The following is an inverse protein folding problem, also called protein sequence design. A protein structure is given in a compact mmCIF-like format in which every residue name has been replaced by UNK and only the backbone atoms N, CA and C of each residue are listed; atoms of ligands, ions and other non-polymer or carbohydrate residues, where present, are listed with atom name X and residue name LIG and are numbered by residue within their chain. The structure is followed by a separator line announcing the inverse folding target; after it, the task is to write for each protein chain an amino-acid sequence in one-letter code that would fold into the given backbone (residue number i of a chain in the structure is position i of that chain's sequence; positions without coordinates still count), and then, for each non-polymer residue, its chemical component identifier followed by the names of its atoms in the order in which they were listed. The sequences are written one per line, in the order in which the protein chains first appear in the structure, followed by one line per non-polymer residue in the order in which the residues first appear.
data_IF_759448103702
#
_entry.id   IF_759448103702
#
_cell.length_a   1.000
_cell.length_b   1.000
_cell.length_c   1.000
_cell.angle_alpha   90.00
_cell.angle_beta   90.00
_cell.angle_gamma   90.00
#
_symmetry.space_group_name_H-M   'P 1'
#
loop_
_entity.id
_entity.type
_entity.pdbx_description
1 polymer ?
#
# COMPACT_ATOMS: atom_id res chain seq x y z
N UNK A 1 0.66 -18.31 6.90
CA UNK A 1 1.58 -18.44 5.81
C UNK A 1 2.07 -17.24 5.04
N UNK A 2 3.73 -16.54 4.91
CA UNK A 2 3.40 -15.40 4.42
C UNK A 2 4.76 -15.81 3.19
N UNK A 3 4.43 -15.35 2.19
CA UNK A 3 5.58 -15.71 1.12
C UNK A 3 6.49 -14.31 1.38
N UNK A 4 7.78 -15.08 0.96
CA UNK A 4 8.99 -14.52 1.30
C UNK A 4 9.54 -13.56 -0.52
N UNK A 5 9.37 -12.17 0.15
CA UNK A 5 10.08 -11.40 -0.30
C UNK A 5 11.27 -10.45 0.03
N UNK A 6 11.56 -10.09 -0.76
CA UNK A 6 13.30 -9.14 -0.36
C UNK A 6 12.39 -8.26 0.51
N UNK A 7 11.32 -7.45 0.49
CA UNK A 7 10.71 -6.04 1.04
C UNK A 7 10.10 -6.93 2.59
N UNK A 8 9.42 -8.10 2.57
CA UNK A 8 9.12 -9.03 3.55
C UNK A 8 10.58 -9.54 4.66
N UNK A 9 11.46 -9.10 4.28
CA UNK A 9 12.24 -9.81 4.62
C UNK A 9 13.28 -8.53 5.29
N UNK A 10 13.80 -7.37 4.75
CA UNK A 10 13.92 -6.45 5.29
C UNK A 10 13.17 -5.68 6.01
N UNK A 11 11.93 -5.53 6.07
CA UNK A 11 10.56 -5.04 6.79
C UNK A 11 10.82 -6.18 8.54
N UNK A 12 10.96 -6.93 8.28
CA UNK A 12 10.74 -7.76 9.47
C UNK A 12 12.19 -8.21 10.23
N UNK A 13 13.52 -7.78 9.31
CA UNK A 13 14.46 -7.60 9.75
C UNK A 13 14.74 -6.17 10.67
N UNK A 14 14.27 -5.14 10.05
CA UNK A 14 14.11 -3.78 10.74
C UNK A 14 13.19 -3.69 12.60
N UNK A 15 12.13 -4.86 12.05
CA UNK A 15 11.08 -4.76 12.96
C UNK A 15 12.13 -5.59 14.29
N UNK A 16 13.04 -6.80 13.79
CA UNK A 16 12.99 -6.99 15.16
C UNK A 16 14.69 -6.04 16.07
N UNK A 17 15.24 -5.48 15.03
CA UNK A 17 16.43 -4.72 15.36
C UNK A 17 15.24 -3.46 16.41
N UNK A 18 14.38 -2.75 15.48
CA UNK A 18 13.47 -2.15 16.92
C UNK A 18 13.26 -2.52 17.56
N UNK A 19 12.66 -3.86 17.91
CA UNK A 19 12.26 -4.04 18.72
C UNK A 19 13.68 -4.69 19.94
N UNK A 20 14.80 -5.15 19.67
CA UNK A 20 15.96 -5.44 20.27
C UNK A 20 16.66 -3.98 20.92
N UNK A 21 16.85 -2.87 20.09
CA UNK A 21 17.04 -1.89 20.53
C UNK A 21 16.22 -0.58 21.18
N UNK A 22 15.04 -0.76 20.75
CA UNK A 22 14.09 0.49 20.65
C UNK A 22 12.63 0.14 22.06
N UNK A 23 12.65 -1.06 21.83
CA UNK A 23 11.25 -2.47 22.55
C UNK A 23 10.41 -1.75 22.23
N UNK A 24 10.39 -0.64 20.98
CA UNK A 24 9.05 -0.52 20.44
C UNK A 24 9.22 -1.15 18.61
N UNK A 25 8.32 -1.12 18.36
CA UNK A 25 8.41 -1.53 16.36
C UNK A 25 7.60 -0.42 15.95
N UNK A 26 8.31 -0.37 14.33
CA UNK A 26 8.11 0.59 14.01
C UNK A 26 6.22 0.48 13.14
N UNK A 27 5.40 1.43 13.18
CA UNK A 27 4.05 1.66 12.93
C UNK A 27 3.57 1.06 11.55
N UNK A 28 4.86 1.58 10.74
CA UNK A 28 4.43 1.73 8.90
C UNK A 28 4.38 0.06 8.91
N UNK A 29 5.05 -0.98 9.51
CA UNK A 29 5.26 -2.19 8.78
C UNK A 29 4.38 -3.15 10.43
N UNK A 30 3.97 -4.13 10.13
CA UNK A 30 2.93 -5.41 10.81
C UNK A 30 3.79 -6.11 11.87
N UNK A 31 3.01 -5.62 12.93
CA UNK A 31 4.10 -6.36 14.30
C UNK A 31 3.84 -7.56 14.77
N UNK A 32 4.31 -7.79 15.42
CA UNK A 32 4.24 -9.30 16.41
C UNK A 32 3.22 -8.92 17.88
N UNK A 33 1.94 -10.07 17.73
CA UNK A 33 1.21 -10.17 18.50
C UNK A 33 1.67 -9.45 20.25
N UNK A 34 2.98 -9.65 20.44
CA UNK A 34 3.45 -9.55 21.91
C UNK A 34 4.07 -7.80 21.82
N UNK A 35 4.70 -7.53 20.99
CA UNK A 35 5.01 -6.19 20.39
C UNK A 35 3.74 -5.24 20.45
N UNK A 36 4.80 -4.21 20.85
CA UNK A 36 4.32 -2.55 20.87
C UNK A 36 4.40 -1.44 19.70
N UNK A 37 4.21 -0.86 19.04
CA UNK A 37 4.19 0.30 18.06
C UNK A 37 5.03 1.50 18.99
N UNK A 38 5.95 2.07 18.02
CA UNK A 38 6.74 3.35 18.34
C UNK A 38 5.56 4.00 18.45
N UNK A 39 5.73 5.15 19.36
CA UNK A 39 4.36 6.24 19.29
C UNK A 39 5.16 7.66 20.00
N UNK A 40 6.11 7.39 21.11
CA UNK A 40 6.40 8.92 21.14
C UNK A 40 7.81 9.36 20.47
N UNK A 41 7.67 10.67 20.07
CA UNK A 41 8.49 11.33 19.84
C UNK A 41 10.32 10.81 19.61
N UNK A 42 10.72 10.62 21.10
CA UNK A 42 11.82 9.36 21.47
C UNK A 42 12.18 8.11 21.20
N UNK A 43 11.01 7.63 20.59
CA UNK A 43 11.08 6.22 20.24
C UNK A 43 11.31 6.15 18.75
N UNK A 44 10.76 7.15 17.83
CA UNK A 44 10.50 7.46 16.28
C UNK A 44 12.28 7.83 16.37
N UNK A 45 12.97 8.68 16.92
CA UNK A 45 14.10 9.24 17.36
C UNK A 45 15.11 7.73 16.97
N UNK A 46 14.99 7.00 17.98
CA UNK A 46 15.33 5.55 18.14
C UNK A 46 15.73 4.92 16.63
N UNK A 47 14.35 4.70 16.05
CA UNK A 47 13.98 4.39 15.04
C UNK A 47 14.84 4.82 14.11
N UNK A 48 15.34 6.12 13.78
CA UNK A 48 15.79 6.38 12.61
C UNK A 48 17.33 6.04 12.95
N UNK A 49 17.58 5.88 13.95
CA UNK A 49 18.63 5.60 14.53
C UNK A 49 19.11 3.94 14.49
N UNK A 50 18.33 3.24 14.03
CA UNK A 50 18.45 1.56 13.82
C UNK A 50 19.65 1.44 12.80
N UNK A 51 19.81 1.78 11.66
CA UNK A 51 21.05 1.95 10.91
C UNK A 51 22.55 1.89 11.67
N UNK A 52 22.55 2.61 12.69
CA UNK A 52 24.15 2.86 13.55
C UNK A 52 24.41 2.13 14.45
N UNK A 53 23.46 1.03 14.85
CA UNK A 53 23.62 0.21 15.14
C UNK A 53 24.68 -1.07 14.51
N UNK A 54 24.82 -1.17 13.66
CA UNK A 54 25.50 -2.05 12.42
C UNK A 54 26.79 -1.23 11.99
N UNK A 55 27.88 -2.21 12.05
CA UNK A 55 29.08 -1.68 11.42
C UNK A 55 28.85 -1.43 9.78
N UNK A 56 29.52 -0.50 9.12
CA UNK A 56 29.51 -0.10 8.19
C UNK A 56 29.71 -1.42 7.01
N UNK A 57 29.15 -1.29 5.90
CA UNK A 57 29.36 -1.87 4.88
C UNK A 57 30.73 -2.41 4.23
N UNK A 58 31.48 -1.06 4.80
CA UNK A 58 32.93 -0.89 4.03
C UNK A 58 34.11 -1.76 4.55
N UNK A 59 33.31 -2.19 5.86
CA UNK A 59 34.85 -3.05 6.13
C UNK A 59 34.42 -4.46 6.20
N UNK A 60 35.72 -5.59 6.38
CA UNK A 60 35.98 -6.78 6.13
C UNK A 60 34.69 -7.37 6.68
N UNK A 61 34.16 -6.86 8.18
CA UNK A 61 33.35 -7.44 9.15
C UNK A 61 31.45 -6.75 8.49
N UNK A 62 32.01 -5.76 7.56
CA UNK A 62 30.51 -4.97 6.98
C UNK A 62 29.61 -5.30 6.59
N UNK A 63 28.45 -6.14 7.76
CA UNK A 63 27.37 -6.19 6.90
C UNK A 63 26.34 -5.32 7.26
N UNK A 64 25.20 -5.19 5.72
CA UNK A 64 24.77 -4.17 5.76
C UNK A 64 23.64 -4.89 6.58
N UNK A 65 22.62 -3.76 7.31
CA UNK A 65 21.37 -3.72 9.06
C UNK A 65 20.92 -4.97 8.15
N UNK A 66 20.58 -5.26 7.26
CA UNK A 66 19.77 -6.30 7.02
C UNK A 66 20.05 -7.25 5.64
N UNK A 67 21.26 -8.21 6.21
CA UNK A 67 21.27 -9.28 4.96
C UNK A 67 20.37 -9.95 3.74
N UNK A 68 19.39 -9.62 3.71
CA UNK A 68 18.24 -10.49 2.79
C UNK A 68 19.07 -10.53 1.73
N UNK A 69 18.57 -12.15 1.52
CA UNK A 69 18.96 -12.42 -0.46
C UNK A 69 17.14 -11.85 -1.03
N UNK A 70 17.56 -11.74 -2.54
CA UNK A 70 16.36 -11.79 -3.77
C UNK A 70 15.43 -12.88 -3.38
N UNK A 71 14.58 -12.79 -3.73
CA UNK A 71 13.35 -14.24 -3.92
C UNK A 71 13.88 -15.29 -4.72
N UNK A 72 14.05 -16.37 -5.14
CA UNK A 72 14.14 -17.12 -5.98
C UNK A 72 13.41 -17.56 -7.17
N UNK A 73 12.12 -16.60 -6.81
CA UNK A 73 10.89 -16.47 -7.71
C UNK A 73 10.09 -15.22 -7.56
N UNK A 74 10.11 -14.44 -8.30
CA UNK A 74 9.49 -12.99 -8.90
C UNK A 74 8.60 -12.55 -9.41
N UNK A 75 8.04 -12.09 -9.61
CA UNK A 75 6.59 -11.49 -10.20
C UNK A 75 6.95 -9.75 -10.14
N UNK A 76 7.56 -9.41 -11.63
CA UNK A 76 7.13 -8.14 -11.43
C UNK A 76 6.39 -7.00 -12.82
N UNK A 77 5.55 -6.57 -12.24
CA UNK A 77 4.63 -5.67 -13.26
C UNK A 77 5.27 -4.31 -14.13
N UNK A 78 5.42 -4.02 -15.05
CA UNK A 78 5.66 -3.08 -15.71
C UNK A 78 4.32 -1.78 -16.12
N UNK A 79 4.19 -1.51 -15.12
CA UNK A 79 3.22 -0.04 -15.53
C UNK A 79 3.56 0.68 -16.06
N UNK A 80 2.71 0.97 -17.35
CA UNK A 80 2.19 2.45 -17.85
C UNK A 80 0.90 3.22 -17.50
N UNK A 81 1.30 4.53 -16.98
CA UNK A 81 0.09 5.12 -16.81
C UNK A 81 0.08 5.92 -17.80
N UNK A 82 -1.21 6.80 -18.07
CA UNK A 82 -2.05 7.09 -19.11
C UNK A 82 -3.22 8.52 -18.21
N UNK A 83 -3.07 10.05 -18.75
CA UNK A 83 -3.68 10.41 -17.69
C UNK A 83 -4.78 11.22 -18.81
N UNK A 84 -6.35 11.72 -18.73
CA UNK A 84 -7.36 12.02 -19.45
C UNK A 84 -7.90 12.96 -18.20
N UNK A 85 -8.48 13.89 -18.68
CA UNK A 85 -9.64 14.47 -18.52
C UNK A 85 -10.95 13.90 -17.92
N UNK A 86 -11.08 13.08 -16.48
CA UNK A 86 -12.33 12.81 -16.11
C UNK A 86 -12.67 13.66 -15.05
N UNK A 87 -14.14 14.03 -14.65
CA UNK A 87 -15.43 13.82 -16.39
C UNK A 87 -14.99 14.69 -17.50
N UNK A 88 -15.61 13.85 -18.68
CA UNK A 88 -15.82 15.48 -19.52
C UNK A 88 -16.68 16.10 -19.03
N UNK A 89 -16.73 17.15 -19.83
CA UNK A 89 -17.55 18.51 -20.27
C UNK A 89 -18.86 18.28 -20.66
N UNK A 90 -18.93 17.53 -21.52
CA UNK A 90 -20.46 16.19 -21.71
C UNK A 90 -20.50 15.58 -20.66
N UNK A 91 -19.89 14.74 -20.09
CA UNK A 91 -20.82 14.08 -18.90
C UNK A 91 -21.13 14.69 -17.88
N UNK A 92 -22.27 14.40 -17.47
CA UNK A 92 -23.76 14.97 -16.62
C UNK A 92 -23.74 13.94 -16.12
N UNK A 93 -23.65 13.81 -14.87
CA UNK A 93 -23.91 12.72 -13.39
C UNK A 93 -25.23 13.85 -12.89
N UNK A 94 -25.90 12.30 -12.85
CA UNK A 94 -27.53 12.48 -11.53
C UNK A 94 -27.09 12.49 -10.49
N UNK A 95 -27.05 13.41 -9.75
CA UNK A 95 -26.29 13.95 -8.49
C UNK A 95 -27.41 13.90 -7.63
N UNK A 96 -28.67 13.31 -8.19
CA UNK A 96 -29.69 13.21 -7.43
C UNK A 96 -31.34 11.81 -7.38
N UNK A 97 -32.03 12.25 -7.42
CA UNK A 97 -33.20 10.80 -7.74
C UNK A 97 -33.38 10.26 -8.42
N UNK A 98 -34.12 9.12 -9.19
CA UNK A 98 -33.86 8.19 -10.24
C UNK A 98 -35.01 9.22 -11.40
N UNK A 99 -35.49 9.94 -11.32
CA UNK A 99 -36.38 10.95 -11.82
C UNK A 99 -35.00 11.60 -12.61
N UNK A 100 -34.18 12.42 -12.21
CA UNK A 100 -33.10 13.37 -12.47
C UNK A 100 -32.47 12.43 -13.34
N UNK A 101 -31.60 11.28 -12.85
CA UNK A 101 -31.00 10.05 -14.04
C UNK A 101 -31.82 9.86 -15.23
N UNK A 102 -33.02 9.54 -14.76
CA UNK A 102 -34.06 9.17 -16.46
C UNK A 102 -33.96 10.21 -17.40
N UNK A 103 -34.28 11.69 -16.84
CA UNK A 103 -34.39 12.97 -17.79
C UNK A 103 -32.68 13.40 -18.22
N UNK A 104 -32.06 12.81 -17.75
CA UNK A 104 -30.70 13.30 -17.80
C UNK A 104 -29.82 12.05 -19.43
N UNK A 105 -30.01 11.00 -18.93
CA UNK A 105 -29.98 9.66 -19.25
C UNK A 105 -30.73 9.93 -21.20
N UNK A 106 -32.38 10.47 -21.18
CA UNK A 106 -33.11 10.98 -22.16
C UNK A 106 -32.23 11.86 -22.80
N UNK A 107 -31.98 12.74 -22.26
CA UNK A 107 -31.18 14.27 -22.62
C UNK A 107 -29.84 13.71 -23.14
N UNK A 108 -29.22 12.94 -22.65
CA UNK A 108 -27.71 12.17 -23.48
C UNK A 108 -27.86 11.14 -24.67
N UNK A 109 -29.35 11.43 -24.83
CA UNK A 109 -29.46 10.12 -26.35
C UNK A 109 -29.11 8.86 -26.02
N UNK A 110 -29.64 8.46 -24.70
CA UNK A 110 -28.85 7.53 -23.97
C UNK A 110 -27.93 7.34 -23.25
N UNK A 111 -28.04 6.10 -22.36
CA UNK A 111 -26.91 5.85 -21.68
C UNK A 111 -27.02 4.02 -21.28
N UNK A 112 -26.45 3.17 -20.57
CA UNK A 112 -27.04 1.81 -20.22
C UNK A 112 -27.82 1.86 -19.51
N UNK A 113 -28.99 1.57 -19.65
CA UNK A 113 -30.58 1.23 -19.06
C UNK A 113 -29.98 0.69 -17.68
N UNK A 114 -29.91 1.54 -16.36
CA UNK A 114 -29.52 0.65 -15.58
C UNK A 114 -30.64 1.05 -14.60
N UNK A 115 -31.37 -0.50 -15.11
CA UNK A 115 -32.20 -1.43 -14.28
C UNK A 115 -31.63 -2.05 -13.03
N UNK A 116 -30.91 -1.78 -12.97
CA UNK A 116 -29.61 -1.83 -11.74
C UNK A 116 -29.33 -1.66 -11.17
N UNK A 117 -29.18 -1.88 -9.77
CA UNK A 117 -28.98 -1.10 -8.71
C UNK A 117 -27.61 -0.97 -8.72
N UNK A 118 -27.08 0.36 -8.02
CA UNK A 118 -25.61 0.79 -8.01
C UNK A 118 -25.02 -0.33 -7.17
N UNK A 119 -25.67 -1.28 -6.46
CA UNK A 119 -25.06 -2.65 -5.27
C UNK A 119 -24.70 -3.85 -6.49
N UNK A 120 -25.37 -4.06 -7.87
CA UNK A 120 -25.30 -4.80 -8.18
C UNK A 120 -23.93 -5.26 -9.29
N UNK A 121 -23.64 -6.12 -8.90
CA UNK A 121 -21.62 -6.91 -9.44
C UNK A 121 -22.09 -6.77 -11.13
N UNK A 122 -20.96 -5.55 -10.82
CA UNK A 122 -20.84 -5.88 -13.09
C UNK A 122 -20.37 -6.93 -13.71
N UNK A 123 -20.26 -8.21 -12.96
CA UNK A 123 -19.92 -9.60 -13.97
C UNK A 123 -20.97 -10.00 -14.39
N UNK A 124 -21.19 -9.50 -15.97
CA UNK A 124 -21.69 -10.98 -16.51
C UNK A 124 -21.02 -12.39 -16.51
N UNK A 125 -21.86 -13.02 -16.32
CA UNK A 125 -22.10 -14.55 -16.79
C UNK A 125 -22.74 -15.36 -17.77
#
# INVERSE_FOLDING_TARGET
NYTYTLNTCQNSCLQRLAWEHCKCVDPLFPKAAEHTHCATPADMACLVKLTSFKSEANTLEGKRVCDCKPACNETAFRKTVTYSNFPSTRYKVATGSQLQRDLLLFGQGGGRTGDRSDDDPDFDV
#
